data_IF_167407450017
#
_entry.id   IF_167407450017
#
_cell.length_a   1.000
_cell.length_b   1.000
_cell.length_c   1.000
_cell.angle_alpha   90.00
_cell.angle_beta   90.00
_cell.angle_gamma   90.00
#
_symmetry.space_group_name_H-M   'P 1'
#
loop_
_entity.id
_entity.type
_entity.pdbx_description
1 polymer ?
#
# COMPACT_ATOMS: atom_id res chain seq x y z
N UNK A 1 -52.53 -52.77 -112.53
CA UNK A 1 -53.18 -53.49 -111.93
C UNK A 1 -53.87 -53.05 -110.27
N UNK A 2 -55.12 -52.10 -110.83
CA UNK A 2 -56.58 -52.68 -110.72
C UNK A 2 -56.42 -52.71 -108.91
N UNK A 3 -57.64 -52.92 -108.03
CA UNK A 3 -59.47 -52.06 -108.03
C UNK A 3 -59.39 -51.27 -107.46
N UNK A 4 -59.98 -50.24 -107.38
CA UNK A 4 -61.40 -49.82 -106.79
C UNK A 4 -62.19 -50.68 -106.24
N UNK A 5 -63.77 -49.95 -105.30
CA UNK A 5 -63.88 -48.89 -104.95
C UNK A 5 -64.40 -49.27 -103.58
N UNK A 6 -65.10 -48.76 -102.68
CA UNK A 6 -66.83 -48.15 -102.66
C UNK A 6 -66.36 -47.32 -101.68
N UNK A 7 -66.92 -45.99 -101.87
CA UNK A 7 -67.99 -45.16 -101.64
C UNK A 7 -69.13 -45.41 -100.60
N UNK A 8 -69.66 -44.68 -99.48
CA UNK A 8 -70.72 -44.11 -99.95
C UNK A 8 -71.25 -42.55 -99.13
N UNK A 9 -71.87 -41.98 -100.05
CA UNK A 9 -72.77 -40.85 -99.62
C UNK A 9 -72.44 -39.40 -98.73
N UNK A 10 -72.28 -38.50 -99.34
CA UNK A 10 -73.23 -37.14 -99.59
C UNK A 10 -74.31 -37.09 -98.44
N UNK A 11 -74.22 -36.03 -98.31
CA UNK A 11 -75.86 -35.31 -98.11
C UNK A 11 -75.12 -33.70 -98.09
N UNK A 12 -75.78 -33.16 -99.16
CA UNK A 12 -75.68 -31.62 -99.34
C UNK A 12 -76.48 -30.80 -98.53
N UNK A 13 -76.10 -29.62 -98.33
CA UNK A 13 -76.92 -28.37 -98.03
C UNK A 13 -77.82 -28.19 -96.85
N UNK A 14 -77.74 -26.58 -95.83
CA UNK A 14 -77.80 -25.19 -96.67
C UNK A 14 -77.13 -24.76 -95.38
N UNK A 15 -77.03 -23.20 -96.03
CA UNK A 15 -76.34 -22.22 -94.90
C UNK A 15 -77.26 -21.38 -94.13
N UNK A 16 -76.66 -20.60 -92.94
CA UNK A 16 -77.39 -19.80 -92.45
C UNK A 16 -76.63 -19.09 -91.97
N UNK A 17 -76.40 -17.45 -92.33
CA UNK A 17 -75.49 -16.15 -92.21
C UNK A 17 -76.05 -15.37 -90.29
N UNK A 18 -74.36 -15.41 -90.01
CA UNK A 18 -74.00 -14.50 -88.75
C UNK A 18 -74.51 -14.10 -87.76
N UNK A 19 -73.75 -13.52 -86.96
CA UNK A 19 -72.55 -12.72 -87.14
C UNK A 19 -71.29 -12.82 -86.51
N UNK A 20 -70.28 -12.30 -86.98
CA UNK A 20 -68.97 -11.99 -87.17
C UNK A 20 -69.20 -11.21 -84.92
N UNK A 21 -68.11 -12.17 -84.30
CA UNK A 21 -67.38 -11.45 -82.99
C UNK A 21 -65.90 -11.31 -83.68
N UNK A 22 -65.35 -10.32 -83.28
CA UNK A 22 -63.85 -9.19 -84.01
C UNK A 22 -63.07 -10.02 -82.86
N UNK A 23 -62.08 -10.67 -83.90
CA UNK A 23 -60.58 -11.06 -83.06
C UNK A 23 -59.81 -10.22 -82.36
N UNK A 24 -59.96 -10.31 -81.53
CA UNK A 24 -59.17 -9.08 -80.67
C UNK A 24 -57.64 -9.36 -81.04
N UNK A 25 -56.70 -8.16 -81.04
CA UNK A 25 -55.44 -8.62 -81.07
C UNK A 25 -54.80 -8.94 -80.02
N UNK A 26 -53.79 -9.95 -79.83
CA UNK A 26 -53.04 -10.68 -78.95
C UNK A 26 -51.84 -9.78 -78.21
N UNK A 27 -52.37 -9.12 -77.14
CA UNK A 27 -51.35 -8.60 -76.29
C UNK A 27 -49.82 -9.75 -76.22
N UNK A 28 -48.87 -9.38 -76.53
CA UNK A 28 -47.72 -10.41 -75.79
C UNK A 28 -48.18 -10.59 -74.38
N UNK A 29 -48.40 -11.75 -73.96
CA UNK A 29 -48.20 -11.73 -72.65
C UNK A 29 -46.59 -12.44 -71.88
N UNK A 30 -46.34 -11.28 -71.14
CA UNK A 30 -44.68 -11.52 -70.25
C UNK A 30 -44.87 -12.66 -68.82
N UNK A 31 -43.78 -13.54 -69.70
CA UNK A 31 -43.84 -14.55 -68.85
C UNK A 31 -42.99 -13.93 -67.38
N UNK A 32 -43.69 -13.73 -66.34
CA UNK A 32 -43.31 -13.74 -65.03
C UNK A 32 -42.84 -15.53 -64.51
N UNK A 33 -41.63 -14.89 -64.36
CA UNK A 33 -40.31 -15.75 -63.73
C UNK A 33 -40.30 -15.40 -62.04
N UNK A 34 -41.66 -15.95 -61.40
CA UNK A 34 -41.90 -16.05 -60.33
C UNK A 34 -40.20 -16.08 -59.30
N UNK A 35 -39.65 -15.20 -59.18
CA UNK A 35 -38.10 -15.80 -58.32
C UNK A 35 -38.84 -16.34 -57.29
N UNK A 36 -38.26 -17.49 -56.76
CA UNK A 36 -38.05 -18.14 -55.59
C UNK A 36 -38.68 -17.35 -54.39
N UNK A 37 -40.02 -17.33 -53.37
CA UNK A 37 -40.09 -16.87 -52.86
C UNK A 37 -39.26 -17.17 -51.51
N UNK A 38 -38.66 -16.70 -51.09
CA UNK A 38 -37.72 -16.67 -50.05
C UNK A 38 -38.82 -16.80 -48.67
N UNK A 39 -39.03 -18.05 -48.68
CA UNK A 39 -39.74 -18.16 -47.54
C UNK A 39 -39.00 -18.16 -46.77
N UNK A 40 -39.17 -17.29 -45.80
CA UNK A 40 -38.73 -16.85 -44.43
C UNK A 40 -39.91 -17.48 -43.20
N UNK A 41 -39.61 -18.84 -43.70
CA UNK A 41 -39.94 -19.73 -42.87
C UNK A 41 -39.38 -19.64 -41.34
N UNK A 42 -40.20 -19.49 -40.87
CA UNK A 42 -40.54 -19.86 -38.90
C UNK A 42 -38.74 -19.72 -38.47
N UNK A 43 -38.06 -18.98 -39.11
CA UNK A 43 -37.25 -18.36 -38.17
C UNK A 43 -37.09 -17.45 -36.78
N UNK A 44 -38.21 -16.90 -36.59
CA UNK A 44 -38.86 -16.21 -34.89
C UNK A 44 -38.58 -17.15 -34.12
N UNK A 45 -38.29 -18.28 -33.96
CA UNK A 45 -37.96 -18.74 -32.51
C UNK A 45 -36.96 -19.29 -32.19
N UNK A 46 -35.77 -19.63 -33.08
CA UNK A 46 -34.30 -19.64 -33.05
C UNK A 46 -33.72 -18.16 -32.46
N UNK A 47 -33.84 -17.26 -32.65
CA UNK A 47 -33.56 -15.83 -32.44
C UNK A 47 -33.41 -15.38 -30.88
N UNK A 48 -34.61 -15.64 -30.38
CA UNK A 48 -34.87 -15.44 -28.70
C UNK A 48 -34.15 -16.43 -28.22
N UNK A 49 -34.47 -17.50 -28.20
CA UNK A 49 -32.48 -18.32 -27.76
C UNK A 49 -31.26 -17.79 -27.87
N UNK A 50 -31.25 -17.20 -28.96
CA UNK A 50 -29.82 -16.39 -29.37
C UNK A 50 -30.00 -15.18 -28.25
N UNK A 51 -30.72 -14.24 -28.12
CA UNK A 51 -30.99 -13.38 -27.14
C UNK A 51 -31.01 -13.54 -25.66
N UNK A 52 -31.86 -14.59 -25.16
CA UNK A 52 -32.01 -14.84 -23.94
C UNK A 52 -30.38 -15.63 -23.50
N UNK A 53 -29.86 -16.41 -24.52
CA UNK A 53 -28.21 -16.33 -24.13
C UNK A 53 -27.52 -15.28 -24.11
N UNK A 54 -27.11 -14.37 -24.92
CA UNK A 54 -26.62 -13.14 -24.71
C UNK A 54 -26.79 -12.53 -23.42
N UNK A 55 -28.13 -12.24 -22.85
CA UNK A 55 -28.39 -12.20 -21.82
C UNK A 55 -27.35 -12.71 -20.19
N UNK A 56 -27.53 -13.67 -20.56
CA UNK A 56 -27.11 -14.36 -19.40
C UNK A 56 -25.67 -14.59 -19.40
N UNK A 57 -24.86 -14.55 -20.31
CA UNK A 57 -23.88 -14.46 -20.93
C UNK A 57 -23.40 -13.17 -20.26
N UNK A 58 -24.34 -11.75 -20.50
CA UNK A 58 -23.79 -10.21 -20.16
C UNK A 58 -24.05 -10.34 -18.46
N UNK A 59 -25.33 -11.06 -17.87
CA UNK A 59 -25.48 -11.06 -16.53
C UNK A 59 -24.22 -11.68 -15.99
N UNK A 60 -23.37 -13.13 -16.40
CA UNK A 60 -22.89 -13.77 -15.97
C UNK A 60 -21.16 -13.13 -15.95
N UNK A 61 -21.00 -12.47 -16.79
CA UNK A 61 -20.33 -11.49 -16.91
C UNK A 61 -19.95 -9.84 -15.82
N UNK A 62 -20.99 -9.71 -15.39
CA UNK A 62 -21.72 -8.53 -14.66
C UNK A 62 -21.74 -9.25 -13.32
N UNK A 63 -21.98 -10.55 -12.90
CA UNK A 63 -21.73 -10.86 -11.60
C UNK A 63 -20.71 -11.56 -11.46
N UNK A 64 -19.51 -11.84 -12.56
CA UNK A 64 -18.19 -11.77 -11.75
C UNK A 64 -17.42 -11.51 -11.63
N UNK A 65 -17.87 -10.18 -12.70
CA UNK A 65 -17.27 -8.40 -12.77
C UNK A 65 -17.28 -8.03 -10.87
N UNK A 66 -19.01 -8.07 -10.33
CA UNK A 66 -18.95 -7.47 -9.18
C UNK A 66 -18.58 -8.24 -8.16
N UNK A 67 -18.63 -10.03 -8.21
CA UNK A 67 -17.65 -10.68 -7.43
C UNK A 67 -16.19 -10.44 -7.04
N UNK A 68 -15.46 -9.92 -8.38
CA UNK A 68 -14.58 -9.51 -8.43
C UNK A 68 -13.96 -8.33 -7.59
N UNK A 69 -15.04 -7.29 -7.83
CA UNK A 69 -14.55 -6.50 -7.00
C UNK A 69 -14.31 -6.77 -5.45
N UNK A 70 -13.00 -6.44 -4.80
CA UNK A 70 -12.83 -6.94 -3.49
C UNK A 70 -14.16 -6.10 -2.56
N UNK A 71 -13.93 -6.05 -1.05
CA UNK A 71 -14.75 -5.72 -0.29
C UNK A 71 -14.41 -3.69 0.09
N UNK A 72 -15.55 -3.15 0.28
CA UNK A 72 -15.27 -1.48 0.08
C UNK A 72 -15.23 -1.77 1.96
N UNK A 73 -14.55 -1.28 2.67
CA UNK A 73 -14.69 -0.21 3.92
C UNK A 73 -14.53 1.41 3.98
N UNK A 74 -14.95 1.58 4.79
CA UNK A 74 -14.64 3.08 5.33
C UNK A 74 -14.27 3.31 6.54
N UNK A 75 -13.15 3.86 6.42
CA UNK A 75 -12.62 4.50 7.32
C UNK A 75 -12.56 5.36 8.03
N UNK A 76 -13.17 6.25 9.10
CA UNK A 76 -13.18 7.28 9.62
C UNK A 76 -11.96 8.19 10.20
N UNK A 77 -10.87 9.39 9.44
CA UNK A 77 -9.61 9.78 10.39
C UNK A 77 -10.24 11.51 10.91
N UNK A 78 -9.66 11.95 11.86
CA UNK A 78 -10.06 13.22 12.04
C UNK A 78 -8.97 14.28 11.39
N UNK A 79 -8.09 13.83 10.36
CA UNK A 79 -7.04 14.45 9.65
C UNK A 79 -7.17 13.61 8.35
N UNK A 80 -7.64 14.18 6.98
CA UNK A 80 -6.99 13.18 6.05
C UNK A 80 -5.43 13.42 4.98
N UNK A 81 -4.82 14.47 5.84
CA UNK A 81 -3.86 15.44 5.18
C UNK A 81 -2.70 14.76 3.81
N UNK A 82 -3.25 15.26 3.08
CA UNK A 82 -2.53 14.79 1.56
C UNK A 82 -2.82 12.87 0.89
N UNK A 83 -3.68 11.99 1.56
CA UNK A 83 -4.33 11.41 1.13
C UNK A 83 -5.11 11.83 -0.07
N UNK A 84 -4.89 10.64 -0.72
CA UNK A 84 -5.58 10.67 -2.31
C UNK A 84 -6.23 9.34 -2.88
N UNK A 85 -7.29 9.01 -3.99
CA UNK A 85 -7.60 8.66 -4.51
C UNK A 85 -6.56 7.67 -5.48
N UNK A 86 -6.23 6.21 -4.84
CA UNK A 86 -5.08 5.57 -5.64
C UNK A 86 -3.96 5.54 -4.63
N UNK A 87 -3.79 6.01 -3.04
CA UNK A 87 -2.79 5.62 -2.43
C UNK A 87 -3.38 3.95 -2.19
N UNK A 88 -2.21 3.64 -1.41
CA UNK A 88 -2.44 2.20 -1.31
C UNK A 88 -2.58 1.58 0.26
N UNK A 89 -3.44 0.77 0.55
CA UNK A 89 -3.11 -0.36 1.89
C UNK A 89 -2.37 -0.68 1.80
N UNK A 90 -1.37 -0.89 3.19
CA UNK A 90 -0.55 -1.71 3.78
C UNK A 90 -0.97 -2.55 4.87
N UNK A 91 -0.54 -3.95 4.55
CA UNK A 91 -0.31 -4.43 5.96
C UNK A 91 1.29 -5.45 6.13
N UNK A 92 2.06 -4.86 7.07
CA UNK A 92 3.25 -5.83 7.33
C UNK A 92 4.25 -5.15 5.72
N UNK A 93 4.36 -3.93 5.18
CA UNK A 93 4.76 -3.31 3.86
C UNK A 93 4.11 -4.09 2.85
N UNK A 94 2.84 -4.89 2.77
CA UNK A 94 2.79 -5.48 1.59
C UNK A 94 1.36 -5.18 1.29
N UNK A 95 1.07 -4.17 0.01
CA UNK A 95 -0.57 -3.98 -0.43
C UNK A 95 -1.37 -5.01 -0.50
N UNK A 96 -2.29 -4.48 0.19
CA UNK A 96 -3.57 -5.41 0.29
C UNK A 96 -4.89 -4.89 -0.12
N UNK A 97 -5.01 -3.64 -0.22
CA UNK A 97 -6.02 -2.92 -1.11
C UNK A 97 -5.35 -1.51 -1.59
N UNK A 98 -6.62 -0.72 -1.91
CA UNK A 98 -6.24 1.01 -2.30
C UNK A 98 -7.78 2.46 -2.01
N UNK A 99 -7.30 3.21 -1.84
CA UNK A 99 -8.02 4.12 -1.53
C UNK A 99 -8.39 4.79 -2.36
N UNK A 100 -10.29 4.75 -2.61
CA UNK A 100 -11.03 4.42 -3.81
C UNK A 100 -11.53 5.79 -3.66
N UNK A 101 -11.73 6.74 -2.77
CA UNK A 101 -12.63 7.46 -2.43
C UNK A 101 -11.72 8.92 -0.67
N UNK A 102 -12.05 9.82 -1.16
CA UNK A 102 -11.55 10.99 -0.05
C UNK A 102 -12.70 12.04 0.31
N UNK A 103 -13.41 11.86 0.92
CA UNK A 103 -14.79 12.81 1.75
C UNK A 103 -14.56 13.69 2.63
N UNK A 104 -15.02 14.77 2.53
CA UNK A 104 -14.80 15.53 4.06
C UNK A 104 -16.27 14.87 4.80
N UNK A 105 -16.28 14.51 6.29
CA UNK A 105 -17.42 14.35 6.39
C UNK A 105 -18.52 15.19 6.62
N UNK A 106 -19.58 15.13 6.82
CA UNK A 106 -20.83 15.80 7.09
C UNK A 106 -20.79 16.89 7.58
N UNK A 107 -20.11 16.58 8.85
CA UNK A 107 -20.13 17.66 10.20
C UNK A 107 -18.86 18.62 9.74
N UNK A 108 -18.06 18.19 8.74
CA UNK A 108 -16.72 18.81 8.58
C UNK A 108 -15.73 18.40 9.28
N UNK A 109 -15.79 17.53 10.75
CA UNK A 109 -14.94 17.24 11.74
C UNK A 109 -13.93 16.78 11.37
N UNK A 110 -14.13 15.84 10.04
CA UNK A 110 -13.21 14.70 10.03
C UNK A 110 -12.98 14.45 8.27
N UNK A 111 -12.87 12.98 8.25
CA UNK A 111 -12.67 12.64 6.61
C UNK A 111 -12.87 11.37 6.51
N UNK A 112 -13.86 11.48 5.76
CA UNK A 112 -14.49 9.77 5.06
C UNK A 112 -13.62 8.95 4.09
N UNK A 113 -12.78 8.07 4.59
CA UNK A 113 -11.68 7.16 3.03
C UNK A 113 -12.73 6.07 2.76
N UNK A 114 -13.01 5.61 1.99
CA UNK A 114 -13.47 4.79 1.47
C UNK A 114 -12.13 4.06 0.70
N UNK A 115 -12.07 2.73 1.41
CA UNK A 115 -10.97 1.70 0.77
C UNK A 115 -11.72 0.47 0.04
N UNK A 116 -11.05 0.21 -1.16
CA UNK A 116 -11.23 -0.67 -1.57
C UNK A 116 -10.45 -2.35 -1.69
N UNK A 117 -10.58 -3.17 -1.01
CA UNK A 117 -9.73 -4.20 -0.31
C UNK A 117 -9.74 -4.98 -1.59
N UNK A 118 -8.12 -5.43 -1.74
CA UNK A 118 -7.90 -6.31 -2.72
C UNK A 118 -8.73 -7.72 -2.78
N UNK A 119 -9.25 -8.98 -3.38
CA UNK A 119 -10.09 -10.25 -3.41
C UNK A 119 -9.31 -11.11 -2.37
N UNK A 120 -9.50 -11.72 -1.37
CA UNK A 120 -8.72 -12.46 -0.32
C UNK A 120 -8.12 -11.51 0.68
N UNK A 121 -7.91 -10.61 0.62
CA UNK A 121 -7.84 -9.60 1.62
C UNK A 121 -8.66 -8.94 2.73
N UNK A 122 -10.15 -9.88 2.66
CA UNK A 122 -10.51 -9.40 3.82
C UNK A 122 -11.15 -9.65 4.73
N UNK A 123 -9.66 -10.38 5.31
CA UNK A 123 -9.39 -10.64 7.28
C UNK A 123 -8.43 -10.00 7.36
N UNK A 124 -8.62 -8.51 6.76
CA UNK A 124 -7.63 -7.82 7.25
C UNK A 124 -8.68 -6.44 8.07
N UNK A 125 -9.90 -6.85 7.70
CA UNK A 125 -11.04 -5.63 7.60
C UNK A 125 -11.51 -6.20 9.24
N UNK A 126 -11.12 -6.68 9.75
CA UNK A 126 -12.11 -7.83 11.42
C UNK A 126 -12.70 -6.73 12.36
N UNK A 127 -13.50 -6.71 13.03
CA UNK A 127 -13.63 -5.83 14.38
C UNK A 127 -12.04 -6.10 15.09
N UNK A 128 -11.64 -5.00 15.36
CA UNK A 128 -10.56 -4.41 16.67
C UNK A 128 -9.21 -4.50 15.64
N UNK A 129 -9.96 -3.66 14.07
CA UNK A 129 -8.97 -3.48 13.26
C UNK A 129 -8.42 -2.19 13.22
N UNK A 130 -7.22 -1.72 13.24
CA UNK A 130 -6.56 -0.43 13.58
C UNK A 130 -5.93 0.05 11.87
N UNK A 131 -6.08 1.06 11.67
CA UNK A 131 -5.93 1.82 10.83
C UNK A 131 -4.77 2.87 11.16
N UNK A 132 -4.17 3.46 10.34
CA UNK A 132 -3.50 5.13 10.65
C UNK A 132 -2.60 5.49 9.04
N UNK A 133 -2.49 6.57 8.79
CA UNK A 133 -2.18 7.34 7.68
C UNK A 133 -0.32 7.03 8.46
N UNK A 134 0.13 6.15 7.05
CA UNK A 134 1.78 6.46 6.81
C UNK A 134 2.25 7.29 6.10
N UNK A 135 3.44 7.63 5.94
CA UNK A 135 4.00 8.55 5.11
C UNK A 135 5.71 7.39 4.62
N UNK A 136 6.13 6.72 3.69
CA UNK A 136 6.84 6.19 2.83
C UNK A 136 7.64 6.84 3.24
N UNK A 137 9.05 6.83 4.34
CA UNK A 137 10.29 7.56 4.55
C UNK A 137 11.27 7.27 3.27
N UNK A 138 11.44 7.25 2.21
CA UNK A 138 12.20 7.21 1.10
C UNK A 138 13.28 7.71 1.52
N UNK A 139 14.31 6.97 2.19
CA UNK A 139 15.93 7.21 2.46
C UNK A 139 16.64 7.73 0.79
N UNK A 140 15.96 8.75 0.55
CA UNK A 140 17.17 8.62 -1.12
C UNK A 140 18.68 9.16 -0.46
N UNK A 141 19.06 8.69 0.08
CA UNK A 141 20.98 8.47 -0.52
C UNK A 141 21.16 8.32 -1.57
N UNK A 142 21.90 9.69 -2.03
CA UNK A 142 23.00 9.61 -3.50
C UNK A 142 21.40 9.53 -4.66
N UNK A 143 20.87 11.01 -4.95
CA UNK A 143 21.25 11.47 -6.35
C UNK A 143 20.66 12.87 -6.33
N UNK A 144 21.99 13.55 -6.37
CA UNK A 144 21.79 15.24 -6.77
C UNK A 144 21.16 15.78 -7.76
N UNK A 145 19.78 15.99 -8.10
CA UNK A 145 18.74 16.48 -8.95
C UNK A 145 17.37 15.75 -8.85
N UNK A 146 16.74 15.46 -8.34
CA UNK A 146 15.32 14.46 -8.02
C UNK A 146 14.64 16.13 -7.61
N UNK A 147 13.78 16.54 -7.88
CA UNK A 147 12.38 17.39 -7.52
C UNK A 147 11.66 16.69 -6.73
N UNK A 148 12.10 16.59 -5.17
CA UNK A 148 10.86 16.24 -4.30
C UNK A 148 9.85 15.08 -4.51
N UNK A 149 10.35 14.18 -4.91
CA UNK A 149 9.24 12.99 -4.65
C UNK A 149 8.59 12.91 -3.42
N UNK A 150 7.97 13.97 -2.83
CA UNK A 150 6.59 13.67 -1.77
C UNK A 150 6.60 11.89 -1.34
N UNK A 151 6.88 11.96 -0.68
CA UNK A 151 7.32 9.91 -0.52
C UNK A 151 5.47 9.34 -0.53
N UNK A 152 4.87 8.49 -1.26
CA UNK A 152 3.73 8.25 -1.68
C UNK A 152 2.96 7.73 -0.02
N UNK A 153 2.37 8.63 0.36
CA UNK A 153 1.07 8.11 1.10
C UNK A 153 0.42 6.94 1.05
N UNK A 154 0.63 6.45 2.26
CA UNK A 154 -0.45 4.67 2.34
C UNK A 154 -1.09 4.69 3.70
N UNK A 155 -2.57 4.17 4.07
CA UNK A 155 -3.01 3.70 4.75
C UNK A 155 -2.12 2.23 5.08
N UNK A 156 -1.64 1.96 6.71
CA UNK A 156 -1.70 1.20 7.55
C UNK A 156 -2.89 0.39 8.08
N UNK A 157 -2.51 -0.70 8.24
CA UNK A 157 -3.10 -1.65 9.05
C UNK A 157 -2.98 -2.68 9.99
N UNK A 158 -3.13 -3.12 10.88
CA UNK A 158 -3.19 -3.88 12.10
C UNK A 158 -4.76 -4.68 11.83
N UNK A 159 -4.74 -5.73 11.54
CA UNK A 159 -6.04 -6.64 11.81
C UNK A 159 -6.12 -7.06 13.34
N UNK A 160 -7.22 -7.08 13.71
CA UNK A 160 -7.72 -7.28 15.08
C UNK A 160 -7.68 -9.17 15.22
N UNK A 161 -8.51 -9.72 15.88
CA UNK A 161 -8.24 -11.05 16.36
C UNK A 161 -8.80 -11.85 14.80
N UNK A 162 -8.37 -12.81 15.27
CA UNK A 162 -8.19 -13.75 13.99
C UNK A 162 -9.71 -14.33 13.76
N UNK A 163 -10.57 -14.77 14.83
CA UNK A 163 -11.90 -15.24 14.87
C UNK A 163 -12.85 -13.67 15.08
N UNK A 164 -12.35 -12.36 14.55
CA UNK A 164 -13.40 -11.32 14.75
C UNK A 164 -14.19 -11.69 13.51
N UNK A 165 -15.16 -10.72 13.57
CA UNK A 165 -16.21 -10.30 12.86
C UNK A 165 -15.51 -9.62 11.73
N UNK A 166 -15.78 -9.71 10.50
CA UNK A 166 -15.88 -8.71 9.30
C UNK A 166 -16.39 -7.82 9.40
N UNK A 167 -15.98 -6.44 9.78
CA UNK A 167 -16.26 -4.93 10.08
C UNK A 167 -16.33 -4.30 8.60
N UNK A 168 -16.73 -3.13 8.22
CA UNK A 168 -16.48 -2.49 7.22
C UNK A 168 -16.75 -1.08 7.67
N UNK A 169 -17.12 -0.68 8.78
CA UNK A 169 -16.55 0.64 9.04
C UNK A 169 -15.88 0.95 10.39
N UNK A 170 -14.84 1.48 10.40
CA UNK A 170 -13.53 2.08 11.21
C UNK A 170 -13.24 3.27 11.78
N UNK A 171 -12.73 3.60 12.74
CA UNK A 171 -12.01 4.68 13.16
C UNK A 171 -10.35 4.62 12.91
N UNK A 172 -9.80 5.84 12.12
CA UNK A 172 -8.60 5.75 12.11
C UNK A 172 -7.79 6.07 13.08
N UNK A 173 -6.61 5.86 13.74
CA UNK A 173 -5.69 6.41 14.37
C UNK A 173 -4.90 7.44 13.47
N UNK A 174 -4.25 8.29 14.40
CA UNK A 174 -3.10 9.84 13.90
C UNK A 174 -1.88 9.17 14.26
N UNK A 175 -1.38 7.60 14.89
CA UNK A 175 0.05 7.07 15.31
C UNK A 175 -0.11 6.17 14.59
N UNK A 176 0.99 5.53 13.53
CA UNK A 176 1.22 4.59 13.38
C UNK A 176 1.87 3.52 14.06
N UNK A 177 1.06 2.12 14.04
CA UNK A 177 1.19 1.00 15.40
C UNK A 177 2.26 -0.07 15.14
N UNK A 178 3.16 0.73 13.87
CA UNK A 178 4.04 0.16 13.46
C UNK A 178 4.98 -0.56 14.22
N UNK A 179 5.46 -0.24 15.75
CA UNK A 179 6.28 -0.77 16.20
C UNK A 179 5.48 -1.80 17.59
N UNK A 180 4.20 -1.94 17.64
CA UNK A 180 3.19 -2.95 18.62
C UNK A 180 4.03 -4.67 18.25
N UNK A 181 3.97 -4.42 16.89
CA UNK A 181 4.24 -5.50 16.36
C UNK A 181 5.09 -6.19 16.65
N UNK A 182 5.78 -6.84 18.15
CA UNK A 182 6.58 -7.31 18.46
C UNK A 182 7.57 -6.86 19.88
N UNK A 183 6.87 -7.05 21.11
CA UNK A 183 7.53 -6.45 22.28
C UNK A 183 8.34 -5.83 22.14
N UNK A 184 7.80 -4.37 22.36
CA UNK A 184 8.52 -3.03 22.27
C UNK A 184 8.60 -2.49 23.83
N UNK A 185 9.55 -1.70 24.17
CA UNK A 185 9.71 -1.13 25.22
C UNK A 185 9.35 0.41 25.59
N UNK A 186 9.20 0.89 25.91
CA UNK A 186 8.87 3.06 25.65
C UNK A 186 10.09 2.82 26.88
N UNK A 187 11.24 3.62 26.81
CA UNK A 187 11.69 4.35 27.63
C UNK A 187 11.91 6.00 27.45
N UNK A 188 12.27 6.31 28.87
CA UNK A 188 12.47 7.98 28.57
C UNK A 188 14.13 8.10 29.01
N UNK A 189 14.48 8.82 28.24
CA UNK A 189 16.14 9.14 27.93
C UNK A 189 16.16 10.73 28.77
N UNK A 190 16.22 11.53 29.62
CA UNK A 190 16.26 12.73 29.77
C UNK A 190 17.86 13.57 29.02
N UNK A 191 18.01 14.05 28.39
CA UNK A 191 19.41 15.13 27.85
C UNK A 191 19.16 16.19 28.13
N UNK A 192 20.79 16.42 28.71
CA UNK A 192 20.79 17.99 29.22
C UNK A 192 20.45 19.43 27.97
N UNK A 193 20.62 18.44 26.59
CA UNK A 193 20.14 18.77 25.39
C UNK A 193 19.75 17.94 24.04
N UNK A 194 18.79 18.87 23.61
CA UNK A 194 18.10 17.71 22.44
C UNK A 194 19.39 17.46 21.43
N UNK A 195 20.06 18.07 21.24
CA UNK A 195 20.90 18.47 19.87
C UNK A 195 20.42 18.45 18.77
N UNK A 196 19.15 18.63 18.48
CA UNK A 196 18.64 18.64 17.29
C UNK A 196 17.77 17.16 17.02
N UNK A 197 17.83 16.24 17.50
CA UNK A 197 17.56 15.00 17.58
C UNK A 197 15.51 14.97 17.21
N UNK A 198 15.16 13.80 16.01
CA UNK A 198 14.02 14.00 15.39
C UNK A 198 13.34 12.95 15.98
N UNK A 199 12.10 12.36 15.27
CA UNK A 199 10.95 11.49 15.63
C UNK A 199 11.96 10.68 14.78
N UNK A 200 11.98 9.67 15.25
CA UNK A 200 12.91 8.24 14.04
C UNK A 200 14.02 8.28 13.84
N UNK A 201 14.85 9.26 14.49
CA UNK A 201 15.65 9.00 14.79
C UNK A 201 16.54 7.52 15.35
N UNK A 202 17.01 7.03 14.91
CA UNK A 202 17.84 5.53 14.64
C UNK A 202 18.47 5.12 16.63
N UNK A 203 18.26 4.55 16.93
CA UNK A 203 19.02 4.57 18.73
C UNK A 203 20.00 3.08 18.18
N UNK A 204 21.06 2.78 18.46
CA UNK A 204 21.92 1.85 18.04
C UNK A 204 23.04 1.35 19.27
N UNK A 205 23.13 0.50 19.52
CA UNK A 205 24.56 -0.49 20.21
C UNK A 205 24.80 -1.19 19.44
N UNK A 206 26.87 -0.53 19.32
CA UNK A 206 27.34 -1.50 18.55
C UNK A 206 27.08 -1.69 17.34
N UNK A 207 26.89 -0.27 16.95
CA UNK A 207 26.58 0.07 15.10
C UNK A 207 25.24 -0.86 14.58
N UNK A 208 24.43 -1.40 15.81
CA UNK A 208 23.01 -2.19 14.93
C UNK A 208 22.13 -0.98 15.51
N UNK A 209 21.11 -1.23 14.82
CA UNK A 209 19.65 -0.25 14.91
C UNK A 209 19.24 -1.71 16.15
N UNK A 210 18.71 -0.80 17.68
CA UNK A 210 18.36 -1.68 18.26
C UNK A 210 16.73 -1.00 18.49
N UNK A 211 16.43 0.35 18.26
CA UNK A 211 15.39 1.13 18.20
C UNK A 211 15.50 2.61 18.01
N UNK A 212 14.37 3.11 18.11
CA UNK A 212 13.74 4.50 17.54
C UNK A 212 13.16 5.65 18.33
N UNK A 213 13.74 6.78 18.37
CA UNK A 213 13.15 7.88 19.10
C UNK A 213 11.97 8.22 18.53
N UNK A 214 10.78 8.00 19.60
CA UNK A 214 8.90 8.44 19.42
C UNK A 214 8.80 9.80 19.49
N UNK A 215 9.46 10.50 20.71
CA UNK A 215 9.15 11.97 21.25
C UNK A 215 10.54 12.72 21.13
N UNK A 216 10.39 13.90 21.06
CA UNK A 216 11.80 14.87 21.79
C UNK A 216 10.83 16.20 21.82
N UNK A 217 10.82 16.05 23.56
CA UNK A 217 10.05 16.73 23.88
C UNK A 217 10.82 17.59 24.89
N UNK A 218 10.45 19.22 25.46
CA UNK A 218 11.39 19.42 26.82
C UNK A 218 10.51 18.88 28.18
N UNK A 219 11.41 18.89 28.90
CA UNK A 219 11.40 18.19 30.13
C UNK A 219 10.28 19.72 31.04
N UNK A 220 9.20 19.37 32.09
CA UNK A 220 8.66 20.12 32.75
C UNK A 220 9.20 21.14 33.39
N UNK A 221 10.74 21.14 33.84
CA UNK A 221 11.63 21.95 34.43
C UNK A 221 12.24 22.61 33.58
N UNK A 222 12.32 22.82 32.52
CA UNK A 222 13.14 23.11 31.40
C UNK A 222 14.67 23.19 31.10
N UNK A 223 15.05 22.59 31.93
CA UNK A 223 16.37 21.88 32.04
C UNK A 223 16.75 21.46 31.32
N UNK A 224 15.69 19.97 31.19
CA UNK A 224 16.54 18.75 29.92
C UNK A 224 15.34 18.75 28.84
N UNK A 225 15.50 17.78 27.87
CA UNK A 225 14.91 17.68 26.88
C UNK A 225 15.10 16.07 27.15
N UNK A 226 13.26 15.89 27.39
CA UNK A 226 13.13 14.08 27.39
C UNK A 226 12.85 13.84 26.38
N UNK A 227 13.37 12.68 25.89
CA UNK A 227 13.85 11.98 24.61
C UNK A 227 12.36 10.49 24.87
N UNK A 228 11.59 10.18 24.27
CA UNK A 228 10.70 8.69 23.97
C UNK A 228 11.85 8.27 23.15
N UNK A 229 12.34 7.15 23.74
CA UNK A 229 13.07 5.60 22.75
C UNK A 229 11.95 5.00 23.01
N UNK A 230 11.81 3.91 21.69
CA UNK A 230 11.62 2.80 21.56
C UNK A 230 12.24 1.54 21.64
N UNK A 231 12.41 0.77 21.99
CA UNK A 231 13.53 -0.49 21.68
C UNK A 231 12.65 -1.76 21.40
N UNK A 232 12.95 -2.81 20.38
CA UNK A 232 12.17 -3.66 19.63
C UNK A 232 13.30 -4.92 20.32
N UNK A 233 12.53 -5.79 19.88
CA UNK A 233 13.02 -7.10 19.91
C UNK A 233 13.24 -7.89 20.99
N UNK A 234 14.73 -8.33 20.72
CA UNK A 234 15.77 -8.91 22.18
C UNK A 234 16.20 -7.54 22.96
N UNK A 235 16.18 -6.30 22.34
CA UNK A 235 17.17 -4.91 23.04
C UNK A 235 16.51 -4.59 24.10
N UNK A 236 15.23 -4.69 23.97
CA UNK A 236 14.57 -4.54 25.71
C UNK A 236 15.17 -4.91 27.02
N UNK A 237 15.86 -6.01 26.44
CA UNK A 237 16.48 -6.71 28.26
C UNK A 237 18.00 -5.60 28.20
N UNK A 238 18.58 -4.82 27.31
CA UNK A 238 19.01 -4.06 27.50
C UNK A 238 18.93 -2.71 28.35
N UNK A 239 17.91 -2.36 28.26
CA UNK A 239 17.02 -1.50 28.91
C UNK A 239 17.36 -2.02 30.80
N UNK A 240 18.59 -1.53 31.42
CA UNK A 240 18.56 -1.85 32.53
C UNK A 240 19.08 -1.05 33.32
N UNK A 241 18.83 -1.09 34.63
CA UNK A 241 19.50 -0.11 35.49
C UNK A 241 21.06 0.03 35.52
N UNK A 242 21.66 1.36 35.28
CA UNK A 242 22.88 1.62 35.13
C UNK A 242 23.56 1.38 33.29
N UNK A 243 22.39 1.46 32.03
CA UNK A 243 22.50 1.28 30.95
C UNK A 243 22.79 2.98 30.78
N UNK A 244 23.57 2.84 30.13
CA UNK A 244 23.74 4.41 29.30
C UNK A 244 23.78 4.85 28.07
N UNK A 245 23.43 6.51 27.93
CA UNK A 245 22.54 6.35 26.30
C UNK A 245 23.32 7.63 26.17
N UNK A 246 23.86 8.32 24.87
CA UNK A 246 24.35 9.30 24.41
C UNK A 246 24.16 9.17 23.17
N UNK A 247 23.84 10.97 22.88
CA UNK A 247 23.99 11.91 21.09
C UNK A 247 25.15 11.55 20.23
N UNK A 248 25.39 10.77 19.24
CA UNK A 248 26.11 10.38 18.84
C UNK A 248 26.19 11.51 17.25
N UNK A 249 26.97 12.65 17.72
CA UNK A 249 27.18 13.05 16.01
C UNK A 249 28.25 13.04 14.98
N UNK A 250 27.72 13.61 13.93
CA UNK A 250 28.65 13.18 12.71
C UNK A 250 29.57 14.18 12.86
N UNK A 251 30.68 13.67 13.12
CA UNK A 251 32.20 14.47 13.18
C UNK A 251 32.83 14.26 12.02
N UNK A 252 33.23 15.74 11.16
CA UNK A 252 33.90 16.04 10.19
C UNK A 252 35.82 15.43 10.31
N UNK A 253 36.59 14.57 10.45
CA UNK A 253 37.47 14.27 10.27
C UNK A 253 37.88 14.33 9.13
N UNK A 254 39.03 16.05 8.59
CA UNK A 254 39.30 15.55 7.23
C UNK A 254 41.12 15.31 7.42
N UNK A 255 41.11 14.60 8.21
CA UNK A 255 42.52 14.45 8.56
C UNK A 255 42.99 12.40 8.44
N UNK A 256 41.75 12.06 8.51
CA UNK A 256 41.98 10.50 8.02
C UNK A 256 40.32 10.36 6.65
N UNK A 257 40.78 9.85 5.64
CA UNK A 257 39.97 8.80 4.49
C UNK A 257 38.66 8.58 4.83
N UNK A 258 38.69 7.85 6.22
CA UNK A 258 37.96 7.44 6.78
C UNK A 258 36.56 7.99 7.75
N UNK A 259 36.49 9.09 7.54
CA UNK A 259 35.60 9.47 8.47
C UNK A 259 34.02 9.69 7.84
N UNK A 260 33.91 9.28 6.15
CA UNK A 260 33.12 9.80 5.50
C UNK A 260 31.81 9.23 5.52
N UNK A 261 31.85 7.67 6.56
CA UNK A 261 31.08 6.99 6.62
C UNK A 261 29.73 7.48 7.80
N UNK A 262 30.15 8.31 8.25
CA UNK A 262 29.75 9.51 9.45
C UNK A 262 28.80 10.20 9.22
N UNK A 263 28.86 10.88 7.85
CA UNK A 263 28.28 11.77 7.01
C UNK A 263 26.46 10.98 6.39
N UNK A 264 27.21 9.50 5.95
CA UNK A 264 25.66 9.17 5.61
C UNK A 264 25.11 8.81 6.28
N UNK A 265 25.29 8.13 8.01
CA UNK A 265 25.01 7.51 8.58
C UNK A 265 23.60 8.47 9.55
N UNK A 266 23.73 9.85 9.50
CA UNK A 266 22.82 10.64 10.45
C UNK A 266 23.64 11.03 12.02
N UNK A 267 23.07 11.90 12.21
CA UNK A 267 22.72 11.65 13.94
C UNK A 267 21.89 10.08 14.54
N UNK A 268 22.65 9.74 15.27
CA UNK A 268 21.99 8.69 16.59
C UNK A 268 22.08 8.68 17.93
N UNK A 269 21.41 8.55 18.35
CA UNK A 269 21.41 7.78 20.35
C UNK A 269 22.30 6.58 19.80
N UNK A 270 23.71 6.31 20.77
CA UNK A 270 23.80 5.07 20.67
C UNK A 270 23.50 4.62 23.03
N UNK A 271 23.81 3.71 22.30
CA UNK A 271 23.36 3.03 23.77
C UNK A 271 24.73 2.15 24.58
N UNK A 272 24.54 1.35 25.93
CA UNK A 272 25.70 1.18 26.15
C UNK A 272 25.28 0.20 27.22
N UNK A 273 24.61 -1.10 27.67
CA UNK A 273 24.46 -1.92 28.51
C UNK A 273 25.78 -1.72 29.80
N UNK A 274 25.34 -1.44 31.05
CA UNK A 274 26.46 -1.48 32.03
C UNK A 274 27.07 -3.09 32.11
N UNK A 275 28.21 -3.25 32.35
CA UNK A 275 28.70 -4.83 31.85
C UNK A 275 29.12 -5.02 33.31
N UNK A 276 28.84 -4.23 34.46
CA UNK A 276 29.12 -4.42 36.28
C UNK A 276 27.82 -5.08 36.22
N UNK A 277 27.68 -6.48 36.28
CA UNK A 277 26.66 -7.94 37.36
C UNK A 277 26.81 -7.38 38.54
N UNK A 278 26.06 -5.76 38.91
CA UNK A 278 25.53 -6.08 40.72
C UNK A 278 24.35 -6.78 40.64
N UNK A 279 23.92 -6.79 41.85
CA UNK A 279 22.32 -7.07 41.76
C UNK A 279 21.46 -5.91 41.61
N UNK A 280 21.61 -4.88 41.82
CA UNK A 280 20.98 -3.67 41.71
C UNK A 280 20.89 -3.27 39.97
N UNK A 281 21.50 -3.61 39.28
CA UNK A 281 21.69 -3.90 37.84
C UNK A 281 20.97 -4.67 36.86
N UNK A 282 20.28 -5.69 37.51
CA UNK A 282 19.22 -6.69 37.10
C UNK A 282 17.85 -6.12 36.68
N UNK A 283 17.49 -5.19 36.98
CA UNK A 283 16.29 -4.23 37.05
C UNK A 283 16.19 -3.57 35.97
N UNK A 284 15.05 -3.61 35.49
CA UNK A 284 14.80 -2.99 34.19
C UNK A 284 14.17 -1.27 34.60
N UNK A 285 14.63 -0.52 33.72
CA UNK A 285 14.20 0.68 34.13
C UNK A 285 13.92 1.04 33.44
N UNK A 286 12.39 2.34 33.12
CA UNK A 286 11.83 2.74 32.18
C UNK A 286 12.43 4.56 31.85
N UNK A 287 13.40 5.41 32.82
CA UNK A 287 13.95 6.30 32.74
C UNK A 287 15.04 6.04 33.01
N UNK A 288 15.52 6.59 32.01
CA UNK A 288 17.26 7.32 31.84
C UNK A 288 18.28 8.39 31.61
N UNK A 289 19.23 9.03 32.30
CA UNK A 289 19.69 10.14 32.03
C UNK A 289 20.47 9.94 30.66
N UNK A 290 21.00 10.76 30.17
CA UNK A 290 21.48 10.71 28.79
C UNK A 290 22.61 11.38 29.43
N UNK A 291 23.68 10.98 28.58
CA UNK A 291 25.21 11.45 28.66
C UNK A 291 25.27 12.81 27.59
N UNK A 292 26.10 13.79 27.71
CA UNK A 292 26.27 14.54 26.24
C UNK A 292 27.46 13.89 25.73
N UNK A 293 27.92 13.06 26.62
CA UNK A 293 29.62 12.53 25.75
C UNK A 293 29.59 11.41 25.83
N UNK A 294 29.98 10.30 24.90
CA UNK A 294 30.21 9.20 25.13
C UNK A 294 31.22 8.62 26.16
N UNK A 295 30.57 7.68 26.98
CA UNK A 295 31.13 7.83 28.09
C UNK A 295 32.71 6.93 28.30
N UNK A 296 33.65 7.17 28.91
CA UNK A 296 34.99 6.51 29.06
C UNK A 296 35.02 5.18 28.85
N UNK A 297 36.04 4.57 27.72
CA UNK A 297 35.72 2.99 27.65
C UNK A 297 36.28 2.71 28.46
N UNK A 298 35.29 1.17 29.19
CA UNK A 298 35.24 0.56 29.99
C UNK A 298 36.72 0.08 30.40
N UNK A 299 37.47 0.45 31.83
CA UNK A 299 38.45 -0.32 32.21
C UNK A 299 38.52 -1.68 32.22
N UNK A 300 39.66 -1.53 31.15
CA UNK A 300 40.12 -3.27 31.11
C UNK A 300 40.73 -3.85 31.88
N UNK A 301 40.54 -4.29 32.70
CA UNK A 301 41.44 -5.25 33.88
C UNK A 301 42.74 -5.41 33.94
N UNK A 302 43.43 -4.62 34.46
CA UNK A 302 45.28 -4.92 34.42
C UNK A 302 45.42 -3.53 33.50
N UNK A 303 44.71 -2.37 32.89
CA UNK A 303 45.20 -1.16 31.96
C UNK A 303 45.90 -0.60 33.06
N UNK A 304 47.07 -0.19 32.33
CA UNK A 304 48.10 1.19 33.16
C UNK A 304 47.64 2.25 33.14
N UNK A 305 46.41 3.19 34.05
CA UNK A 305 46.91 4.65 33.99
C UNK A 305 47.91 5.51 33.94
N UNK A 306 48.13 6.19 32.84
CA UNK A 306 49.27 7.67 32.94
C UNK A 306 48.64 8.57 33.37
N UNK A 307 48.62 9.53 33.71
CA UNK A 307 48.76 11.18 33.80
C UNK A 307 49.69 11.89 33.30
N UNK A 308 49.50 12.32 32.11
CA UNK A 308 50.57 13.20 31.66
C UNK A 308 50.00 14.84 31.48
N UNK A 309 51.09 15.47 31.85
CA UNK A 309 51.13 16.68 32.57
C UNK A 309 51.63 17.26 31.24
N UNK A 310 51.44 17.98 30.80
CA UNK A 310 51.66 19.05 29.35
C UNK A 310 51.27 20.65 29.57
N UNK A 311 52.56 20.88 29.00
CA UNK A 311 52.55 22.85 29.51
C UNK A 311 51.38 23.41 28.43
N UNK A 312 51.31 22.25 27.92
CA UNK A 312 50.25 22.91 26.34
C UNK A 312 49.59 21.89 25.62
N UNK A 313 48.15 22.31 25.51
CA UNK A 313 47.08 21.01 24.53
C UNK A 313 48.21 20.83 23.16
N UNK A 314 48.27 19.50 22.76
CA UNK A 314 49.37 19.70 21.51
C UNK A 314 48.46 19.02 20.66
N UNK A 315 47.46 19.69 20.59
CA UNK A 315 46.12 19.22 19.39
C UNK A 315 45.51 17.40 19.54
N UNK A 316 45.96 17.21 20.70
CA UNK A 316 45.68 15.93 21.22
C UNK A 316 44.08 15.74 21.60
N UNK A 317 43.86 14.91 20.68
CA UNK A 317 42.23 14.46 20.56
C UNK A 317 41.50 13.01 21.54
N UNK A 318 40.59 13.03 22.12
CA UNK A 318 40.54 11.99 23.09
C UNK A 318 40.50 10.67 22.25
N UNK A 319 40.88 9.43 22.53
CA UNK A 319 40.95 8.06 21.63
C UNK A 319 42.07 8.27 20.98
N UNK A 320 42.92 9.55 20.76
CA UNK A 320 44.09 9.46 19.88
C UNK A 320 45.04 7.70 20.45
N UNK A 321 45.44 7.47 19.30
CA UNK A 321 46.29 6.43 19.81
C UNK A 321 47.21 6.16 20.19
N UNK A 322 48.23 5.73 21.62
CA UNK A 322 49.18 5.49 22.20
C UNK A 322 50.26 4.74 21.54
N UNK A 323 51.15 5.47 20.72
CA UNK A 323 52.07 4.78 19.98
C UNK A 323 53.39 4.02 20.87
N UNK A 324 53.90 2.98 20.64
CA UNK A 324 55.05 2.88 21.21
C UNK A 324 56.69 2.47 20.65
#
# INVERSE_FOLDING_TARGET
MTNSPDTDSTSQATPTTQPTRATQHAIPQATLHSGKELSVGRMRTRLWWLTGLCVLLAVGLVVTSVRSQGKRITVHFLDGYGLKAGDTLRYRGIDVGSVSNVQLDADLQGVEVSIQLLPGNERVAVEGSQFWIGRARLRLGQVTGLDTVLGAKYVGVVPGEPNAAIASHFVGQETPLGFTDGQSLEIRVLFPAGEGLQEGDPVRYRGISVGEVTSVELASDAEAVAVGVRLVGASRELARVGTQFWIERPRLDLTEVRGFETLIGGRYIAMQPTTLVSPDNAQMSGEFTGLAEPPPLPRRDGSLEIELDASRRLGIVRGAPVTY
#
